data_IF_298016010460
#
_entry.id   IF_298016010460
#
_cell.length_a   1.000
_cell.length_b   1.000
_cell.length_c   1.000
_cell.angle_alpha   90.00
_cell.angle_beta   90.00
_cell.angle_gamma   90.00
#
_symmetry.space_group_name_H-M   'P 1'
#
loop_
_entity.id
_entity.type
_entity.pdbx_description
1 polymer ?
#
# COMPACT_ATOMS: atom_id res chain seq x y z
N UNK A 1 1.01 -11.22 5.71
CA UNK A 1 1.95 -12.31 6.26
C UNK A 1 1.11 -13.10 7.41
N UNK A 2 1.35 -14.33 7.51
CA UNK A 2 0.65 -15.26 8.84
C UNK A 2 1.74 -15.99 8.62
N UNK A 3 1.37 -15.99 10.64
CA UNK A 3 2.91 -16.75 11.64
C UNK A 3 2.11 -17.39 12.62
N UNK A 4 2.70 -18.63 12.59
CA UNK A 4 2.27 -19.51 13.79
C UNK A 4 2.35 -19.34 15.14
N UNK A 5 3.65 -18.28 15.39
CA UNK A 5 3.94 -17.74 16.50
C UNK A 5 3.92 -15.92 16.45
N UNK A 6 4.29 -15.62 17.67
CA UNK A 6 4.54 -14.13 17.46
C UNK A 6 5.68 -13.53 17.60
N UNK A 7 6.30 -13.89 17.23
CA UNK A 7 7.72 -13.44 16.47
C UNK A 7 8.24 -12.04 17.82
N UNK A 8 7.41 -10.78 17.18
CA UNK A 8 7.68 -9.60 17.67
C UNK A 8 6.95 -9.10 19.18
N UNK A 9 7.23 -10.40 20.01
CA UNK A 9 6.30 -10.30 21.41
C UNK A 9 7.70 -9.95 21.87
N UNK A 10 8.77 -9.96 22.22
CA UNK A 10 9.57 -9.38 22.86
C UNK A 10 10.75 -7.89 22.57
N UNK A 11 9.90 -7.17 21.52
CA UNK A 11 10.81 -6.54 21.25
C UNK A 11 10.82 -5.14 22.07
N UNK A 12 11.73 -4.69 22.87
CA UNK A 12 11.84 -3.32 23.83
C UNK A 12 11.24 -2.12 23.01
N UNK A 13 11.48 -1.85 21.89
CA UNK A 13 11.08 -0.66 21.11
C UNK A 13 9.05 -0.74 20.56
N UNK A 14 8.64 -1.61 21.66
CA UNK A 14 7.18 -2.25 21.13
C UNK A 14 6.51 -1.30 21.40
N UNK A 15 6.47 -0.18 21.81
CA UNK A 15 5.52 1.03 21.65
C UNK A 15 4.39 1.35 21.13
N UNK A 16 4.18 0.57 19.76
CA UNK A 16 3.18 1.02 19.04
C UNK A 16 3.08 -0.40 17.97
N UNK A 17 1.87 -0.51 17.40
CA UNK A 17 1.10 -1.22 16.58
C UNK A 17 2.32 -1.49 15.25
N UNK A 18 2.94 0.19 15.16
CA UNK A 18 3.22 0.13 13.74
C UNK A 18 4.82 0.72 14.20
N UNK A 19 5.65 0.20 13.00
CA UNK A 19 7.33 0.34 13.28
C UNK A 19 7.72 0.97 11.39
N UNK A 20 8.25 2.03 12.25
CA UNK A 20 9.32 2.32 11.25
C UNK A 20 10.23 1.91 10.69
N UNK A 21 11.00 1.74 9.83
CA UNK A 21 12.83 1.39 9.43
C UNK A 21 12.95 1.55 8.04
N UNK A 22 14.27 2.01 8.31
CA UNK A 22 14.93 2.57 7.17
C UNK A 22 15.47 1.23 6.38
N UNK A 23 14.85 -0.03 6.46
CA UNK A 23 15.52 -1.38 5.83
C UNK A 23 14.00 -1.31 4.64
N UNK A 24 14.57 -1.94 3.71
CA UNK A 24 13.18 -2.62 2.31
C UNK A 24 12.02 -2.39 2.36
N UNK A 25 11.90 -2.86 3.85
CA UNK A 25 10.43 -3.33 4.27
C UNK A 25 9.17 -1.95 4.69
N UNK A 26 10.16 -1.02 5.06
CA UNK A 26 9.79 0.42 4.96
C UNK A 26 8.85 0.78 6.66
N UNK A 27 7.67 -0.15 6.78
CA UNK A 27 6.46 0.16 7.72
C UNK A 27 6.12 -1.42 7.77
N UNK A 28 5.55 -1.76 8.89
CA UNK A 28 5.52 -2.44 9.46
C UNK A 28 3.94 -2.56 10.28
N UNK A 29 3.11 -3.04 10.27
CA UNK A 29 1.68 -2.90 11.36
C UNK A 29 1.47 -4.31 11.97
N UNK A 30 1.17 -4.51 13.03
CA UNK A 30 0.51 -6.02 13.87
C UNK A 30 -1.00 -5.34 13.39
N UNK A 31 -1.42 -6.63 13.22
CA UNK A 31 -2.93 -6.81 12.52
C UNK A 31 -3.16 -7.66 13.59
N UNK A 32 -2.76 -8.14 14.76
CA UNK A 32 -3.24 -9.06 15.69
C UNK A 32 -3.20 -10.60 15.44
N UNK A 33 -4.66 -11.46 15.70
CA UNK A 33 -4.32 -13.02 15.83
C UNK A 33 -5.64 -13.09 15.12
N UNK A 34 -5.59 -13.74 14.41
CA UNK A 34 -7.22 -14.33 13.01
C UNK A 34 -7.89 -15.28 14.49
N UNK A 35 -9.02 -15.23 14.28
CA UNK A 35 -10.06 -15.63 15.31
C UNK A 35 -10.03 -17.43 14.95
N UNK A 36 -10.30 -17.39 13.47
CA UNK A 36 -10.79 -18.39 13.17
C UNK A 36 -9.20 -19.46 12.80
N UNK A 37 -8.25 -19.28 12.26
CA UNK A 37 -7.03 -19.75 12.04
C UNK A 37 -6.06 -19.74 13.42
N UNK A 38 -6.25 -18.95 14.17
CA UNK A 38 -5.46 -18.77 15.23
C UNK A 38 -4.28 -18.25 14.65
N UNK A 39 -3.47 -18.11 13.65
CA UNK A 39 -2.36 -17.38 13.25
C UNK A 39 -2.51 -15.94 13.21
N UNK A 40 -1.16 -15.83 14.27
CA UNK A 40 -0.33 -14.29 14.11
C UNK A 40 -0.49 -13.59 12.59
N UNK A 41 -1.38 -12.17 12.33
CA UNK A 41 -1.17 -11.74 11.19
C UNK A 41 -0.41 -10.48 11.40
N UNK A 42 0.50 -10.06 10.32
CA UNK A 42 1.39 -9.02 9.79
C UNK A 42 1.32 -7.91 8.63
N UNK A 43 1.09 -7.16 8.97
CA UNK A 43 1.57 -6.45 7.54
C UNK A 43 3.43 -6.30 7.43
N UNK A 44 4.00 -6.83 6.71
CA UNK A 44 5.29 -6.99 6.80
C UNK A 44 5.84 -6.09 6.23
N UNK A 45 5.54 -5.42 5.47
CA UNK A 45 5.86 -4.65 4.81
C UNK A 45 4.75 -3.48 3.69
N UNK A 46 4.75 -2.21 4.39
CA UNK A 46 4.34 -0.81 3.35
C UNK A 46 5.02 -0.37 3.04
N UNK A 47 5.69 -0.35 1.97
CA UNK A 47 6.38 0.43 1.31
C UNK A 47 6.05 2.08 -0.03
N UNK A 48 6.41 2.90 -0.13
CA UNK A 48 6.39 3.56 -0.78
C UNK A 48 7.14 4.14 -1.98
N UNK A 49 7.04 5.15 -2.91
CA UNK A 49 8.50 5.38 -3.50
C UNK A 49 8.73 3.94 -4.45
N UNK A 50 10.02 4.36 -4.73
CA UNK A 50 11.38 3.43 -5.41
C UNK A 50 11.21 2.21 -4.71
N UNK A 51 11.42 2.12 -3.56
CA UNK A 51 11.34 0.78 -3.04
C UNK A 51 10.26 -0.50 -3.11
N UNK A 52 8.96 0.19 -3.77
CA UNK A 52 8.43 -0.78 -4.14
C UNK A 52 8.63 -1.07 -5.59
N UNK A 53 9.54 -0.82 -6.34
CA UNK A 53 10.07 -1.03 -7.82
C UNK A 53 11.20 -2.22 -7.74
N UNK A 54 11.97 -2.00 -6.26
CA UNK A 54 12.76 -2.88 -5.80
C UNK A 54 12.06 -4.64 -5.25
N UNK A 55 11.18 -4.19 -4.75
CA UNK A 55 10.53 -5.48 -4.50
C UNK A 55 9.49 -5.59 -5.23
N UNK A 56 9.18 -4.90 -6.38
CA UNK A 56 8.52 -5.72 -7.28
C UNK A 56 9.41 -6.38 -8.23
N UNK A 57 10.61 -6.35 -8.62
CA UNK A 57 11.40 -6.77 -9.25
C UNK A 57 11.84 -8.29 -8.80
N UNK A 58 11.77 -7.63 -7.33
CA UNK A 58 12.12 -8.92 -6.86
C UNK A 58 11.03 -10.18 -6.58
N UNK A 59 10.27 -9.78 -6.74
CA UNK A 59 8.64 -10.67 -6.73
C UNK A 59 8.90 -10.82 -8.29
N UNK A 60 9.35 -10.39 -8.87
CA UNK A 60 9.36 -11.43 -10.08
C UNK A 60 10.21 -11.77 -10.88
N UNK A 61 11.28 -11.96 -9.73
CA UNK A 61 12.06 -12.83 -9.76
C UNK A 61 12.28 -14.45 -9.77
N UNK A 62 11.50 -14.78 -11.29
CA UNK A 62 11.77 -16.35 -10.84
C UNK A 62 12.85 -17.63 -10.73
N UNK A 63 12.69 -17.89 -9.45
CA UNK A 63 13.41 -19.64 -9.59
C UNK A 63 12.86 -20.31 -10.91
N UNK A 64 13.45 -20.81 -11.75
CA UNK A 64 13.72 -21.42 -13.20
C UNK A 64 12.34 -22.15 -12.88
N UNK A 65 11.40 -21.86 -13.26
CA UNK A 65 10.39 -23.04 -13.35
C UNK A 65 8.72 -22.97 -13.51
N UNK A 66 8.43 -21.96 -12.35
CA UNK A 66 7.10 -21.74 -12.59
C UNK A 66 6.60 -20.76 -13.48
N UNK A 67 5.16 -21.34 -13.63
CA UNK A 67 3.96 -20.26 -14.41
C UNK A 67 4.24 -18.69 -13.74
N UNK A 68 3.31 -18.10 -14.29
CA UNK A 68 2.80 -16.39 -13.84
C UNK A 68 2.57 -16.97 -12.83
N UNK A 69 3.04 -15.75 -11.59
CA UNK A 69 2.55 -15.90 -10.23
C UNK A 69 1.20 -15.23 -10.62
N UNK A 70 0.16 -16.16 -9.41
CA UNK A 70 -1.69 -15.40 -9.70
C UNK A 70 -1.36 -14.02 -8.99
N UNK A 71 -2.74 -13.30 -8.90
CA UNK A 71 -2.78 -12.70 -8.49
C UNK A 71 -3.05 -12.76 -7.07
N UNK A 72 -1.88 -11.12 -6.22
CA UNK A 72 -1.44 -11.21 -4.95
C UNK A 72 -0.97 -12.02 -4.57
N UNK A 73 -0.17 -13.05 -5.32
CA UNK A 73 1.23 -14.13 -4.91
C UNK A 73 2.30 -13.58 -4.67
N UNK A 74 3.00 -13.92 -3.54
CA UNK A 74 4.55 -13.30 -3.44
C UNK A 74 5.14 -14.52 -3.33
N UNK A 75 6.57 -14.11 -4.40
CA UNK A 75 7.35 -14.97 -4.62
C UNK A 75 8.13 -15.80 -3.44
N UNK A 76 8.56 -17.05 -3.45
CA UNK A 76 9.23 -17.39 -2.30
C UNK A 76 10.64 -16.78 -1.94
N UNK A 77 11.67 -15.89 -3.02
CA UNK A 77 12.65 -14.89 -2.93
C UNK A 77 12.31 -13.62 -2.54
N UNK A 78 10.60 -13.29 -2.69
CA UNK A 78 10.43 -11.68 -2.05
C UNK A 78 10.38 -12.60 -0.33
N UNK A 79 9.64 -13.21 -0.16
CA UNK A 79 9.16 -13.62 1.07
C UNK A 79 10.53 -13.63 1.62
N UNK A 80 11.42 -14.43 1.51
CA UNK A 80 12.40 -14.81 2.01
C UNK A 80 13.18 -13.35 2.32
N UNK A 81 13.34 -12.65 1.36
CA UNK A 81 14.16 -11.04 1.75
C UNK A 81 12.74 -10.48 2.66
N UNK A 82 11.82 -10.37 2.76
CA UNK A 82 10.85 -9.61 3.95
C UNK A 82 11.49 -10.78 5.52
N UNK A 83 11.33 -12.00 5.49
CA UNK A 83 11.71 -12.59 6.53
C UNK A 83 12.84 -12.07 6.84
N UNK A 84 13.78 -11.99 6.03
CA UNK A 84 15.42 -11.67 6.68
C UNK A 84 15.50 -10.42 6.94
N UNK A 85 14.08 -8.81 6.60
CA UNK A 85 14.52 -7.86 7.01
C UNK A 85 13.85 -7.46 8.13
N UNK A 86 12.79 -8.43 8.57
CA UNK A 86 11.89 -8.26 9.70
C UNK A 86 13.57 -9.31 10.74
N UNK A 87 13.40 -10.38 10.57
CA UNK A 87 14.52 -10.45 11.63
C UNK A 87 15.65 -9.90 12.10
N UNK A 88 16.28 -8.75 11.11
CA UNK A 88 17.26 -7.47 11.30
C UNK A 88 16.49 -6.59 11.89
N UNK A 89 15.42 -6.44 11.61
CA UNK A 89 14.73 -5.14 12.58
C UNK A 89 14.28 -5.65 13.97
N UNK A 90 13.50 -6.87 14.20
CA UNK A 90 12.95 -7.26 15.47
C UNK A 90 14.21 -7.83 16.39
N UNK A 91 15.72 -8.23 15.70
CA UNK A 91 16.16 -8.53 16.26
C UNK A 91 16.70 -10.37 16.84
N UNK A 92 15.47 -10.87 16.05
CA UNK A 92 15.28 -12.30 16.31
C UNK A 92 14.46 -13.35 15.08
N UNK A 93 15.33 -14.70 15.02
CA UNK A 93 14.45 -15.02 13.73
C UNK A 93 13.53 -15.46 13.74
N UNK A 94 12.70 -14.83 12.36
CA UNK A 94 11.61 -15.21 11.94
C UNK A 94 11.89 -17.02 11.13
N UNK A 95 10.19 -17.50 11.91
CA UNK A 95 10.10 -18.26 11.15
C UNK A 95 9.20 -18.28 9.80
N UNK A 96 9.30 -19.16 8.81
CA UNK A 96 8.29 -19.24 7.20
C UNK A 96 7.04 -18.99 8.13
N UNK A 97 6.59 -17.61 7.70
CA UNK A 97 5.15 -17.74 7.38
C UNK A 97 4.39 -19.03 7.08
N UNK A 98 3.15 -18.81 7.58
CA UNK A 98 2.32 -19.69 6.81
C UNK A 98 1.34 -19.65 5.85
N UNK A 99 1.37 -17.98 5.65
CA UNK A 99 0.85 -17.86 4.52
C UNK A 99 1.33 -16.28 4.05
N UNK A 100 1.44 -15.74 2.72
CA UNK A 100 2.37 -14.65 2.15
C UNK A 100 1.28 -14.21 1.11
N UNK A 101 0.86 -12.66 1.05
CA UNK A 101 -0.36 -12.09 -0.05
C UNK A 101 0.56 -10.77 0.31
N UNK A 102 0.46 -9.95 -0.67
CA UNK A 102 1.21 -8.88 -1.50
C UNK A 102 0.16 -7.88 -2.87
N UNK A 103 0.28 -7.07 -2.42
CA UNK A 103 -0.62 -5.91 -3.56
C UNK A 103 0.35 -5.16 -3.78
N UNK A 104 0.90 -4.81 -5.07
CA UNK A 104 1.92 -4.17 -5.73
C UNK A 104 0.65 -3.26 -6.93
N UNK A 105 -0.04 -1.87 -6.07
CA UNK A 105 -1.31 -0.52 -6.18
C UNK A 105 -0.15 -0.13 -7.92
N UNK A 106 0.54 -0.18 -8.17
CA UNK A 106 1.81 0.17 -9.73
C UNK A 106 0.92 -0.69 -10.63
N UNK A 107 0.96 -1.83 -10.56
CA UNK A 107 0.27 -2.47 -11.74
C UNK A 107 -1.03 -2.65 -11.82
N UNK A 108 -1.70 -2.72 -13.14
CA UNK A 108 -3.05 -3.16 -13.28
C UNK A 108 -3.78 -3.97 -12.49
N UNK A 109 -5.19 -3.91 -11.83
CA UNK A 109 -5.50 -2.86 -12.63
C UNK A 109 -5.91 -1.28 -12.03
N UNK A 110 -4.69 -1.23 -10.99
CA UNK A 110 -4.87 -0.16 -9.93
C UNK A 110 -3.64 0.92 -10.54
N UNK A 111 -2.78 0.51 -11.16
CA UNK A 111 -2.25 1.35 -12.41
C UNK A 111 -1.45 2.76 -12.28
N UNK A 112 -1.18 3.21 -10.63
CA UNK A 112 -0.88 4.72 -10.16
C UNK A 112 -0.26 4.32 -8.97
N UNK A 113 -0.15 3.59 -7.93
CA UNK A 113 -0.48 3.81 -6.51
C UNK A 113 -0.83 4.97 -6.06
N UNK A 114 -0.05 5.41 -4.85
CA UNK A 114 -0.76 6.29 -4.62
C UNK A 114 -0.42 7.90 -5.08
N UNK A 115 -1.17 8.83 -5.57
CA UNK A 115 -0.70 9.94 -6.40
C UNK A 115 -0.53 11.04 -5.30
N UNK A 116 0.43 12.10 -5.84
CA UNK A 116 0.66 13.31 -5.02
C UNK A 116 0.42 14.43 -6.41
N UNK A 117 -0.21 15.75 -5.71
CA UNK A 117 -0.14 17.19 -6.43
C UNK A 117 1.61 17.58 -6.81
N UNK A 118 1.95 17.63 -8.06
CA UNK A 118 3.37 18.37 -7.97
C UNK A 118 3.48 19.53 -8.11
N UNK A 119 4.84 19.58 -7.22
CA UNK A 119 5.04 20.70 -6.64
C UNK A 119 5.19 21.90 -7.78
N UNK A 120 4.57 23.19 -7.34
CA UNK A 120 4.60 24.23 -8.10
C UNK A 120 3.16 23.90 -9.22
N UNK A 121 2.62 23.49 -8.65
CA UNK A 121 0.94 23.65 -9.34
C UNK A 121 -0.12 24.03 -8.23
N UNK A 122 -0.52 24.86 -8.63
CA UNK A 122 -1.81 25.71 -7.74
C UNK A 122 -3.05 24.83 -7.95
N UNK A 123 -3.27 24.19 -7.06
CA UNK A 123 -4.62 23.57 -7.23
C UNK A 123 -6.02 23.89 -6.83
N UNK A 124 -6.03 25.35 -6.91
CA UNK A 124 -7.53 25.86 -7.15
C UNK A 124 -7.65 26.26 -8.89
N UNK A 125 -6.20 26.51 -9.41
CA UNK A 125 -6.31 26.60 -11.13
C UNK A 125 -6.79 25.87 -11.46
N UNK A 126 -6.19 24.59 -10.72
CA UNK A 126 -6.11 22.79 -11.98
C UNK A 126 -7.64 22.22 -11.58
N UNK A 127 -8.19 22.27 -10.25
CA UNK A 127 -9.23 21.69 -10.11
C UNK A 127 -10.46 21.63 -10.73
N UNK A 128 -10.87 22.96 -11.56
CA UNK A 128 -12.27 23.32 -11.69
C UNK A 128 -12.00 22.56 -13.20
N UNK A 129 -10.69 22.89 -13.89
CA UNK A 129 -10.64 22.18 -15.40
C UNK A 129 -10.57 20.54 -14.77
N UNK A 130 -10.14 20.46 -13.91
CA UNK A 130 -10.31 18.93 -13.69
C UNK A 130 -11.75 17.99 -13.77
N UNK A 131 -12.68 18.88 -12.86
CA UNK A 131 -13.38 18.65 -12.44
C UNK A 131 -15.01 18.21 -13.70
N UNK A 132 -14.81 18.90 -14.09
CA UNK A 132 -15.40 19.13 -15.74
C UNK A 132 -14.76 19.89 -16.61
N UNK A 133 -13.84 18.57 -17.42
CA UNK A 133 -13.29 18.75 -18.38
C UNK A 133 -13.29 19.41 -19.79
N UNK A 134 -14.69 19.06 -19.83
CA UNK A 134 -16.04 19.25 -21.11
C UNK A 134 -16.62 20.15 -21.02
N UNK A 135 -16.66 21.19 -21.57
CA UNK A 135 -18.07 22.31 -21.50
C UNK A 135 -19.28 21.96 -22.08
N UNK A 136 -19.18 21.08 -22.93
CA UNK A 136 -20.16 20.98 -23.90
C UNK A 136 -21.06 19.56 -23.05
N UNK A 137 -19.53 18.74 -22.78
CA UNK A 137 -20.30 17.29 -22.12
C UNK A 137 -20.91 17.21 -20.81
N UNK A 138 -21.53 16.68 -20.37
CA UNK A 138 -21.94 16.35 -19.01
C UNK A 138 -20.73 14.98 -18.11
N UNK A 139 -19.55 15.43 -18.59
CA UNK A 139 -18.61 14.55 -18.01
C UNK A 139 -17.91 15.18 -16.78
N UNK A 140 -17.92 14.11 -15.41
CA UNK A 140 -17.56 14.90 -14.40
C UNK A 140 -16.22 13.79 -13.66
N UNK A 141 -15.32 14.47 -13.47
CA UNK A 141 -13.67 13.81 -12.53
C UNK A 141 -13.89 13.82 -11.15
N UNK A 142 -13.69 13.08 -10.60
CA UNK A 142 -14.18 12.54 -9.10
C UNK A 142 -13.01 11.58 -8.46
N UNK A 143 -12.67 11.61 -7.20
CA UNK A 143 -11.94 10.86 -6.34
C UNK A 143 -10.32 11.00 -5.95
N UNK A 144 -10.14 10.83 -4.86
CA UNK A 144 -9.21 11.48 -4.23
C UNK A 144 -7.93 12.26 -4.61
N UNK A 145 -7.32 11.16 -5.46
CA UNK A 145 -6.39 11.88 -6.68
C UNK A 145 -6.19 13.30 -6.78
N UNK A 146 -7.96 14.07 -6.93
CA UNK A 146 -8.33 15.04 -7.21
C UNK A 146 -8.52 16.05 -5.82
N UNK A 147 -8.62 15.64 -4.68
CA UNK A 147 -8.91 15.53 -3.37
C UNK A 147 -7.30 16.83 -2.79
N UNK A 148 -7.92 17.81 -2.18
CA UNK A 148 -6.57 18.96 -1.65
C UNK A 148 -6.04 18.80 -0.42
N UNK A 149 -4.29 18.71 -0.73
CA UNK A 149 -3.75 18.35 0.66
C UNK A 149 -3.71 17.02 1.10
N UNK A 150 -3.97 16.59 2.40
CA UNK A 150 -3.66 15.06 2.86
C UNK A 150 -4.97 14.48 2.61
N UNK A 151 -5.99 14.82 2.20
CA UNK A 151 -6.80 14.40 1.69
C UNK A 151 -6.77 13.12 0.77
N UNK A 152 -5.97 13.40 -0.57
CA UNK A 152 -5.39 12.60 -1.55
C UNK A 152 -5.39 11.26 -1.34
N UNK A 153 -4.89 11.26 -0.35
CA UNK A 153 -4.53 9.64 0.65
C UNK A 153 -5.83 8.79 1.07
N UNK A 154 -7.08 9.57 1.18
CA UNK A 154 -7.64 8.93 2.35
C UNK A 154 -9.54 9.03 1.72
N UNK A 155 -10.43 8.09 2.13
CA UNK A 155 -11.74 7.65 1.47
C UNK A 155 -12.35 9.23 1.43
N UNK A 156 -12.19 9.75 2.54
CA UNK A 156 -12.46 11.41 2.90
C UNK A 156 -12.38 12.55 1.68
N UNK A 157 -11.24 12.15 0.91
CA UNK A 157 -10.99 12.87 -0.41
C UNK A 157 -11.84 12.51 -1.56
N UNK A 158 -12.18 11.72 -1.75
CA UNK A 158 -12.81 10.70 -2.66
C UNK A 158 -14.38 11.49 -2.54
N UNK A 159 -14.85 11.20 -1.23
CA UNK A 159 -15.83 11.78 -0.88
C UNK A 159 -16.07 13.38 -1.18
N UNK A 160 -15.11 14.29 -0.67
CA UNK A 160 -15.06 15.34 -1.04
C UNK A 160 -15.49 15.92 -2.13
N UNK A 161 -14.12 15.28 -3.34
CA UNK A 161 -14.52 15.52 -4.75
C UNK A 161 -16.02 15.13 -5.24
N UNK A 162 -17.08 14.02 -4.52
CA UNK A 162 -17.86 13.68 -5.04
C UNK A 162 -19.00 14.83 -4.72
N UNK A 163 -19.09 15.37 -3.38
CA UNK A 163 -19.77 16.49 -3.00
C UNK A 163 -19.44 17.82 -3.50
N UNK A 164 -18.55 18.27 -3.87
CA UNK A 164 -17.77 18.95 -4.77
C UNK A 164 -18.69 19.17 -5.74
N UNK A 165 -18.71 17.99 -6.68
CA UNK A 165 -18.96 18.04 -8.35
C UNK A 165 -20.50 18.15 -8.11
N UNK A 166 -21.61 17.61 -7.16
CA UNK A 166 -22.73 17.54 -6.99
C UNK A 166 -23.42 18.79 -6.70
N UNK A 167 -22.78 18.94 -5.54
CA UNK A 167 -23.08 21.10 -5.60
C UNK A 167 -22.94 21.72 -6.13
N UNK A 168 -21.96 21.38 -6.99
CA UNK A 168 -21.42 22.70 -7.85
C UNK A 168 -22.17 22.80 -9.59
N UNK A 169 -22.53 21.01 -9.82
CA UNK A 169 -23.22 21.13 -11.20
C UNK A 169 -24.61 20.31 -11.22
N UNK A 170 -24.97 20.28 -9.98
CA UNK A 170 -26.49 19.28 -10.15
C UNK A 170 -27.29 19.94 -9.02
N UNK A 171 -26.90 20.67 -8.55
CA UNK A 171 -28.06 21.32 -7.14
C UNK A 171 -28.07 23.43 -7.61
#
# INVERSE_FOLDING_TARGET
MTFSQRHWQDNPNKKASVLFTDESISQVVELGQSPDSRAYVLQASFAEGDTVRDLETLNLYKSAGSSQLGENQVSQELSDHIITKLSSVFGTQFSKPLSSMGVFWTKYPQSGGQTVWKANRHYDLVKSIIEHPSIEDDVYVVGSDFAWGNLQFWTEGSLETVENVLFKYFV
#
